data_IF_022544561880
#
_entry.id   IF_022544561880
#
_cell.length_a   1.000
_cell.length_b   1.000
_cell.length_c   1.000
_cell.angle_alpha   90.00
_cell.angle_beta   90.00
_cell.angle_gamma   90.00
#
_symmetry.space_group_name_H-M   'P 1'
#
loop_
_entity.id
_entity.type
_entity.pdbx_description
1 polymer ?
#
# COMPACT_ATOMS: atom_id res chain seq x y z
N UNK A 1 21.86 1.25 10.15
CA UNK A 1 21.68 1.37 9.77
C UNK A 1 21.94 0.90 8.70
N UNK A 2 21.27 1.11 8.58
CA UNK A 2 21.83 1.41 7.39
C UNK A 2 21.60 0.71 6.55
N UNK A 3 22.47 -0.74 6.45
CA UNK A 3 22.56 -1.40 5.25
C UNK A 3 21.06 -1.91 5.39
N UNK A 4 20.26 -2.26 6.11
CA UNK A 4 18.68 -2.74 5.59
C UNK A 4 17.97 -1.83 5.15
N UNK A 5 18.63 -0.63 5.03
CA UNK A 5 17.54 0.19 4.33
C UNK A 5 17.70 0.22 3.17
N UNK A 6 18.77 -0.08 2.46
CA UNK A 6 19.22 -0.49 1.15
C UNK A 6 19.08 -1.34 0.35
N UNK A 7 18.82 -2.44 1.13
CA UNK A 7 18.60 -3.79 0.87
C UNK A 7 16.78 -3.63 0.32
N UNK A 8 16.13 -2.95 0.94
CA UNK A 8 14.52 -2.79 0.44
C UNK A 8 14.02 -1.52 -0.18
N UNK A 9 13.71 -1.86 -1.13
CA UNK A 9 13.14 -1.33 -2.22
C UNK A 9 11.93 -0.71 -2.26
N UNK A 10 11.74 0.51 -1.70
CA UNK A 10 10.50 1.32 -1.20
C UNK A 10 9.91 1.32 -2.84
N UNK A 11 9.16 0.24 -3.28
CA UNK A 11 8.86 0.63 -4.74
C UNK A 11 7.56 1.39 -4.62
N UNK A 12 6.52 1.24 -3.87
CA UNK A 12 5.58 2.11 -3.57
C UNK A 12 5.74 3.42 -3.79
N UNK A 13 6.57 4.03 -2.75
CA UNK A 13 7.13 5.56 -2.46
C UNK A 13 7.77 5.94 -3.46
N UNK A 14 8.30 5.00 -4.45
CA UNK A 14 9.40 5.27 -5.30
C UNK A 14 8.01 5.86 -6.40
N UNK A 15 6.91 4.89 -6.94
CA UNK A 15 5.89 4.71 -7.69
C UNK A 15 5.33 6.26 -7.19
N UNK A 16 4.65 6.62 -6.21
CA UNK A 16 4.19 7.55 -5.72
C UNK A 16 4.70 9.22 -5.97
N UNK A 17 5.98 9.00 -5.92
CA UNK A 17 6.96 10.18 -5.84
C UNK A 17 6.64 10.47 -7.78
N UNK A 18 6.93 9.07 -8.40
CA UNK A 18 6.91 9.25 -9.84
C UNK A 18 5.83 9.96 -10.71
N UNK A 19 4.83 9.12 -9.96
CA UNK A 19 3.42 9.82 -10.66
C UNK A 19 2.42 10.43 -9.50
N UNK A 20 2.92 10.61 -8.85
CA UNK A 20 1.42 11.18 -7.62
C UNK A 20 1.12 12.49 -8.49
N UNK A 21 2.09 13.33 -8.91
CA UNK A 21 1.63 14.64 -9.28
C UNK A 21 0.94 14.57 -10.75
N UNK A 22 0.29 13.48 -10.89
CA UNK A 22 -0.06 13.40 -12.44
C UNK A 22 -1.57 13.03 -12.19
N UNK A 23 -1.72 12.35 -10.66
CA UNK A 23 -3.27 11.88 -10.16
C UNK A 23 -3.92 13.04 -10.36
N UNK A 24 -5.02 12.63 -10.22
CA UNK A 24 -6.37 13.53 -10.35
C UNK A 24 -6.48 13.88 -8.79
N UNK A 25 -6.77 15.26 -7.93
CA UNK A 25 -6.76 15.08 -6.65
C UNK A 25 -7.24 14.24 -5.85
N UNK A 26 -8.73 13.53 -6.77
CA UNK A 26 -9.14 11.89 -5.71
C UNK A 26 -8.46 10.58 -5.63
N UNK A 27 -7.77 10.62 -6.72
CA UNK A 27 -6.52 9.40 -7.07
C UNK A 27 -5.28 9.54 -6.09
N UNK A 28 -5.24 10.89 -5.70
CA UNK A 28 -4.28 11.78 -5.43
C UNK A 28 -4.16 11.27 -3.45
N UNK A 29 -5.27 11.90 -3.52
CA UNK A 29 -6.10 11.34 -2.01
C UNK A 29 -5.63 10.42 -1.39
N UNK A 30 -6.30 9.07 -2.24
CA UNK A 30 -5.75 7.75 -2.23
C UNK A 30 -4.72 7.29 -1.95
N UNK A 31 -3.92 7.32 -2.86
CA UNK A 31 -2.43 7.81 -2.90
C UNK A 31 -2.16 7.99 -1.54
N UNK A 32 -2.35 9.02 -1.21
CA UNK A 32 -1.69 9.39 -0.12
C UNK A 32 -1.64 9.37 1.36
N UNK A 33 -3.22 8.76 1.27
CA UNK A 33 -3.65 7.85 2.74
C UNK A 33 -2.80 6.26 2.96
N UNK A 34 -2.67 5.76 1.64
CA UNK A 34 -2.11 4.88 1.31
C UNK A 34 -0.47 4.43 1.89
N UNK A 35 0.32 5.73 1.53
CA UNK A 35 1.37 6.16 1.85
C UNK A 35 1.85 6.56 2.95
N UNK A 36 0.82 7.06 4.06
CA UNK A 36 0.92 7.57 5.16
C UNK A 36 0.12 6.05 6.23
N UNK A 37 -0.51 4.90 5.48
CA UNK A 37 -1.49 4.44 6.43
C UNK A 37 -0.73 2.77 5.74
N UNK A 38 0.71 2.18 5.33
CA UNK A 38 0.66 1.32 4.45
C UNK A 38 0.68 -0.02 5.40
N UNK A 39 0.82 0.14 6.63
CA UNK A 39 0.69 -0.97 7.66
C UNK A 39 -0.81 -1.46 7.45
N UNK A 40 -1.90 -0.29 8.06
CA UNK A 40 -2.89 -0.67 7.79
C UNK A 40 -3.73 -0.93 6.25
N UNK A 41 -3.05 -0.46 5.71
CA UNK A 41 -3.71 -0.51 3.90
C UNK A 41 -3.68 -2.52 3.78
N UNK A 42 -1.97 -3.44 4.59
CA UNK A 42 -2.35 -4.24 4.45
C UNK A 42 -3.21 -5.01 4.51
N UNK A 43 -3.93 -4.98 5.65
CA UNK A 43 -4.72 -5.58 6.37
C UNK A 43 -6.45 -4.99 5.84
N UNK A 44 -6.54 -3.88 4.85
CA UNK A 44 -7.83 -3.78 4.39
C UNK A 44 -8.33 -4.09 3.06
N UNK A 45 -9.58 -4.48 2.41
CA UNK A 45 -9.73 -3.90 1.51
C UNK A 45 -9.96 -3.46 0.67
N UNK A 46 -10.54 -2.83 -0.62
CA UNK A 46 -10.66 -2.10 -1.42
C UNK A 46 -11.84 -1.13 -0.60
N UNK A 47 -12.94 -2.02 -0.33
CA UNK A 47 -13.94 -1.31 0.61
C UNK A 47 -13.80 -0.24 1.57
N UNK A 48 -13.10 -1.22 2.33
CA UNK A 48 -12.34 -0.38 3.56
C UNK A 48 -11.73 0.80 3.48
N UNK A 49 -10.80 1.06 3.02
CA UNK A 49 -9.72 1.82 2.32
C UNK A 49 -11.19 3.02 2.16
N UNK A 50 -12.28 2.39 0.96
CA UNK A 50 -12.99 3.65 0.36
C UNK A 50 -13.79 4.34 1.88
N UNK A 51 -14.41 3.40 2.27
CA UNK A 51 -15.11 3.89 3.14
C UNK A 51 -14.42 4.72 3.99
N UNK A 52 -13.10 4.94 4.81
CA UNK A 52 -12.24 5.63 5.38
C UNK A 52 -12.38 7.40 4.54
N UNK A 53 -12.02 7.04 3.26
CA UNK A 53 -11.51 7.57 2.54
C UNK A 53 -13.04 8.14 1.67
N UNK A 54 -14.10 7.83 2.16
CA UNK A 54 -15.47 8.39 1.45
C UNK A 54 -15.25 8.91 0.19
N UNK A 55 -15.32 7.91 -0.96
CA UNK A 55 -15.11 7.43 -1.78
C UNK A 55 -15.57 5.29 -2.18
N UNK A 56 -15.34 5.43 -3.63
CA UNK A 56 -15.77 4.22 -3.97
C UNK A 56 -14.27 3.43 -4.26
N UNK A 57 -14.75 1.72 -3.85
CA UNK A 57 -13.64 1.27 -4.41
C UNK A 57 -13.40 1.51 -5.74
N UNK A 58 -13.67 1.69 -6.64
CA UNK A 58 -13.36 1.50 -7.88
C UNK A 58 -12.45 2.62 -7.88
N UNK A 59 -12.74 3.79 -7.46
CA UNK A 59 -11.46 4.59 -6.94
C UNK A 59 -10.54 3.95 -6.50
N UNK A 60 -10.72 3.55 -5.54
CA UNK A 60 -9.46 2.72 -4.87
C UNK A 60 -8.50 2.06 -5.98
N UNK A 61 -9.17 1.41 -6.36
CA UNK A 61 -8.52 0.57 -7.77
C UNK A 61 -8.03 1.15 -8.38
N UNK A 62 -8.45 2.46 -8.95
CA UNK A 62 -7.72 3.20 -10.12
C UNK A 62 -6.77 3.74 -9.77
N UNK A 63 -6.60 4.52 -8.39
CA UNK A 63 -5.56 5.07 -8.07
C UNK A 63 -4.45 4.12 -8.15
N UNK A 64 -4.30 3.10 -7.34
CA UNK A 64 -3.12 1.74 -7.49
C UNK A 64 -3.40 1.19 -8.93
N UNK A 65 -4.07 1.43 -9.63
CA UNK A 65 -3.74 1.00 -11.12
C UNK A 65 -2.81 2.29 -11.79
N UNK A 66 -2.83 3.63 -11.26
CA UNK A 66 -2.63 4.63 -11.97
C UNK A 66 -1.24 4.69 -11.35
N UNK A 67 -1.07 4.05 -10.41
CA UNK A 67 0.60 3.98 -9.96
C UNK A 67 1.34 3.13 -10.19
N UNK A 68 0.83 2.04 -11.21
CA UNK A 68 1.46 1.43 -11.91
C UNK A 68 1.20 -0.13 -11.48
N UNK A 69 0.36 -0.21 -10.00
CA UNK A 69 0.25 -1.84 -10.06
C UNK A 69 -0.87 -2.44 -9.92
N UNK A 70 -1.31 -3.81 -10.31
CA UNK A 70 -1.75 -4.56 -10.84
C UNK A 70 -3.11 -3.87 -10.36
N UNK A 71 -3.45 -4.60 -9.16
CA UNK A 71 -4.39 -4.09 -8.33
C UNK A 71 -4.03 -3.80 -6.78
N UNK A 72 -5.20 -4.45 -5.81
CA UNK A 72 -4.78 -4.48 -4.35
C UNK A 72 -3.99 -5.16 -4.09
N UNK A 73 -4.41 -6.53 -4.17
CA UNK A 73 -3.04 -7.46 -3.99
C UNK A 73 -1.78 -7.10 -4.92
N UNK A 74 -1.57 -6.73 -5.95
CA UNK A 74 -0.42 -6.32 -6.16
C UNK A 74 0.30 -5.83 -4.86
N UNK A 75 -0.71 -4.88 -4.73
CA UNK A 75 0.09 -3.17 -4.13
C UNK A 75 0.30 -3.80 -2.48
N UNK A 76 -0.51 -4.43 -1.74
CA UNK A 76 -0.30 -5.06 -0.72
C UNK A 76 1.08 -6.10 -0.77
N UNK A 77 1.47 -6.69 -1.54
CA UNK A 77 2.62 -7.69 -1.74
C UNK A 77 3.41 -6.61 -1.52
N UNK A 78 3.58 -5.61 -2.33
CA UNK A 78 4.86 -4.26 -2.57
C UNK A 78 5.07 -3.98 -1.07
N UNK A 79 3.83 -3.63 -0.37
CA UNK A 79 4.10 -3.24 1.17
C UNK A 79 4.77 -3.94 1.94
N UNK A 80 4.23 -5.51 1.94
CA UNK A 80 4.98 -6.56 2.75
C UNK A 80 6.17 -6.75 2.19
N UNK A 81 6.44 -6.57 1.12
CA UNK A 81 8.16 -6.64 0.56
C UNK A 81 8.71 -5.91 1.47
N UNK A 82 8.03 -4.35 1.25
CA UNK A 82 9.13 -3.17 2.18
C UNK A 82 9.23 -3.32 3.21
N UNK A 83 8.27 -3.61 3.73
CA UNK A 83 7.99 -4.29 5.77
C UNK A 83 9.59 -5.62 6.00
N UNK A 84 9.00 -6.09 4.98
CA UNK A 84 9.99 -7.19 5.28
C UNK A 84 9.31 -8.12 6.21
N UNK A 85 10.50 -8.83 6.47
CA UNK A 85 9.88 -10.56 7.86
C UNK A 85 9.53 -10.08 8.26
N UNK A 86 9.68 -9.16 9.62
CA UNK A 86 9.35 -9.05 10.90
C UNK A 86 7.75 -8.80 10.85
N UNK A 87 7.31 -8.23 10.12
CA UNK A 87 5.84 -7.83 9.91
C UNK A 87 5.18 -9.08 9.67
N UNK A 88 5.46 -9.49 8.83
CA UNK A 88 4.73 -10.93 8.56
C UNK A 88 4.71 -12.32 9.07
N UNK A 89 5.61 -12.12 9.63
CA UNK A 89 5.60 -13.09 11.16
C UNK A 89 4.90 -13.16 12.22
N UNK A 90 4.58 -11.75 12.81
CA UNK A 90 4.25 -11.33 13.95
C UNK A 90 2.69 -12.08 13.89
N UNK A 91 2.48 -11.24 12.73
CA UNK A 91 1.27 -11.92 12.47
C UNK A 91 0.61 -13.25 12.28
N UNK A 92 1.20 -13.49 11.56
CA UNK A 92 0.66 -14.66 11.25
C UNK A 92 1.06 -15.60 12.59
N UNK A 93 1.86 -15.88 12.74
CA UNK A 93 2.08 -16.59 13.71
C UNK A 93 1.33 -16.93 14.73
N UNK A 94 1.07 -15.91 15.40
CA UNK A 94 0.56 -16.35 15.90
C UNK A 94 -1.17 -16.47 15.96
N UNK A 95 -1.29 -16.01 15.22
CA UNK A 95 -2.42 -17.11 14.78
C UNK A 95 -2.51 -18.07 14.73
N UNK A 96 -1.96 -18.18 14.16
CA UNK A 96 -2.82 -19.35 14.05
C UNK A 96 -2.48 -20.27 14.26
N UNK A 97 -1.90 -20.01 14.87
CA UNK A 97 -1.66 -20.83 15.05
C UNK A 97 -2.54 -21.37 15.30
N UNK A 98 -2.42 -20.87 15.03
CA UNK A 98 -3.06 -21.32 14.99
C UNK A 98 -3.06 -21.43 15.04
#
# INVERSE_FOLDING_TARGET
>A
MIGRDKSRVDLFGDRFRARGHQLTPRLHQVASYINDNREAVIEQTAMEIAATLKTSDATVVRAIQALGFGGLRDLKQTLEHWFGPAISSSEKMSTTVN
#
